data_IF_406619904104
#
_entry.id   IF_406619904104
#
_cell.length_a   1.000
_cell.length_b   1.000
_cell.length_c   1.000
_cell.angle_alpha   90.00
_cell.angle_beta   90.00
_cell.angle_gamma   90.00
#
_symmetry.space_group_name_H-M   'P 1'
#
loop_
_entity.id
_entity.type
_entity.pdbx_description
1 polymer ?
#
# COMPACT_ATOMS: atom_id res chain seq x y z
N UNK A 1 -18.64 17.75 -7.30
CA UNK A 1 -18.75 16.12 -6.96
C UNK A 1 -17.26 15.93 -7.13
N UNK A 2 -16.81 15.47 -5.91
CA UNK A 2 -15.47 14.19 -5.97
C UNK A 2 -16.03 13.01 -6.13
N UNK A 3 -15.12 12.02 -7.48
CA UNK A 3 -15.68 11.31 -7.99
C UNK A 3 -15.68 10.24 -6.86
N UNK A 4 -16.64 9.66 -6.84
CA UNK A 4 -16.79 8.48 -5.55
C UNK A 4 -15.25 7.54 -6.34
N UNK A 5 -13.85 7.18 -5.82
CA UNK A 5 -13.09 6.17 -5.95
C UNK A 5 -13.49 5.14 -6.00
N UNK A 6 -13.10 4.54 -7.50
CA UNK A 6 -13.55 3.09 -7.62
C UNK A 6 -12.50 2.18 -6.92
N UNK A 7 -13.18 0.93 -6.48
CA UNK A 7 -12.58 0.22 -5.60
C UNK A 7 -10.91 -0.15 -7.12
N UNK A 8 -10.25 -0.81 -6.02
CA UNK A 8 -8.79 -0.84 -6.58
C UNK A 8 -9.38 -2.68 -7.52
N UNK A 9 -8.97 -2.45 -9.02
CA UNK A 9 -8.69 -3.30 -9.81
C UNK A 9 -7.56 -4.42 -10.21
N UNK A 10 -6.75 -4.25 -9.43
CA UNK A 10 -5.61 -5.40 -8.87
C UNK A 10 -6.07 -6.78 -9.02
N UNK A 11 -5.26 -7.55 -9.46
CA UNK A 11 -5.81 -9.13 -9.81
C UNK A 11 -5.78 -9.45 -8.08
N UNK A 12 -5.01 -9.20 -7.25
CA UNK A 12 -4.30 -9.99 -6.05
C UNK A 12 -5.34 -9.01 -4.89
N UNK A 13 -6.05 -8.02 -5.40
CA UNK A 13 -6.93 -7.25 -4.65
C UNK A 13 -8.38 -8.11 -3.43
N UNK A 14 -9.08 -9.31 -4.62
CA UNK A 14 -10.04 -10.08 -3.93
C UNK A 14 -9.03 -11.13 -2.90
N UNK A 15 -7.92 -10.77 -2.58
CA UNK A 15 -7.41 -11.79 -1.51
C UNK A 15 -6.50 -11.34 -0.50
N UNK A 16 -6.64 -9.57 -0.49
CA UNK A 16 -6.30 -8.97 0.89
C UNK A 16 -7.51 -8.39 1.86
N UNK A 17 -7.96 -9.64 1.93
CA UNK A 17 -8.79 -9.56 3.42
C UNK A 17 -8.24 -8.52 4.34
N UNK A 18 -7.52 -7.89 4.56
CA UNK A 18 -6.88 -6.85 6.05
C UNK A 18 -7.22 -6.05 5.19
N UNK A 19 -7.53 -5.70 3.43
CA UNK A 19 -8.31 -4.44 3.10
C UNK A 19 -9.79 -3.76 3.26
N UNK A 20 -10.03 -5.59 2.73
CA UNK A 20 -12.11 -5.53 2.21
C UNK A 20 -11.89 -7.30 2.75
N UNK A 21 -12.94 -7.32 4.16
CA UNK A 21 -13.16 -9.01 3.99
C UNK A 21 -14.62 -8.71 4.13
N UNK A 22 -14.94 -9.69 2.89
CA UNK A 22 -15.91 -10.41 2.51
C UNK A 22 -16.79 -11.66 2.97
N UNK A 23 -15.97 -11.89 3.64
CA UNK A 23 -15.89 -13.57 4.56
C UNK A 23 -14.75 -14.67 3.20
N UNK A 24 -14.26 -14.27 2.58
CA UNK A 24 -13.31 -14.94 1.78
C UNK A 24 -12.70 -16.05 2.79
N UNK A 25 -12.45 -17.38 2.26
CA UNK A 25 -12.15 -18.60 2.98
C UNK A 25 -12.26 -18.75 4.29
N UNK A 26 -13.86 -18.64 4.32
CA UNK A 26 -14.41 -18.59 5.62
C UNK A 26 -14.61 -17.56 6.93
N UNK A 27 -13.71 -16.81 6.55
CA UNK A 27 -13.09 -15.56 7.66
C UNK A 27 -14.41 -14.82 7.92
N UNK A 28 -14.58 -14.40 9.46
CA UNK A 28 -15.43 -13.00 9.53
C UNK A 28 -15.92 -12.03 8.64
N UNK A 29 -16.75 -11.70 7.65
CA UNK A 29 -17.11 -10.53 7.64
C UNK A 29 -16.71 -9.65 8.14
N UNK A 30 -16.30 -8.39 7.77
CA UNK A 30 -15.88 -6.96 8.35
C UNK A 30 -14.88 -6.56 9.55
N UNK A 31 -14.52 -8.01 9.40
CA UNK A 31 -13.40 -8.37 10.10
C UNK A 31 -11.92 -7.88 9.80
N UNK A 32 -11.48 -6.68 9.24
CA UNK A 32 -11.00 -5.66 8.34
C UNK A 32 -10.45 -4.63 8.90
N UNK A 33 -9.53 -3.99 8.27
CA UNK A 33 -8.88 -2.48 8.63
C UNK A 33 -10.18 -1.35 8.54
N UNK A 34 -11.34 -1.72 7.58
CA UNK A 34 -12.12 -0.34 7.34
C UNK A 34 -11.60 0.66 6.81
N UNK A 35 -10.54 0.14 5.86
CA UNK A 35 -9.92 1.02 4.71
C UNK A 35 -10.65 1.34 3.82
N UNK A 36 -11.41 1.07 3.17
CA UNK A 36 -13.07 1.51 2.02
C UNK A 36 -13.12 2.95 2.69
N UNK A 37 -13.26 2.99 3.69
CA UNK A 37 -14.35 4.09 4.24
C UNK A 37 -13.05 5.52 3.67
N UNK A 38 -12.18 5.24 4.65
CA UNK A 38 -10.77 6.50 4.31
C UNK A 38 -10.83 6.89 2.75
N UNK A 39 -10.98 5.65 1.94
CA UNK A 39 -11.05 5.85 0.58
C UNK A 39 -11.53 6.46 -0.19
N UNK A 40 -12.93 6.35 0.42
CA UNK A 40 -14.42 6.94 -0.04
C UNK A 40 -14.56 8.36 0.34
N UNK A 41 -13.64 8.75 0.99
CA UNK A 41 -13.18 10.41 1.80
C UNK A 41 -12.08 10.68 1.11
N UNK A 42 -11.36 10.63 0.51
CA UNK A 42 -10.39 11.07 -0.51
C UNK A 42 -9.28 10.89 -0.05
N UNK A 43 -8.61 10.24 1.33
CA UNK A 43 -7.45 9.76 1.91
C UNK A 43 -6.70 8.52 1.50
N UNK A 44 -5.69 9.00 0.57
CA UNK A 44 -5.03 7.74 -0.07
C UNK A 44 -3.45 7.32 0.64
N UNK A 45 -3.26 8.53 1.57
CA UNK A 45 -1.87 8.92 2.03
C UNK A 45 -0.74 9.02 0.68
N UNK A 46 -1.74 9.99 -0.27
CA UNK A 46 -1.08 11.26 -1.04
C UNK A 46 -0.34 12.61 -0.42
N UNK A 47 1.01 12.41 -0.72
CA UNK A 47 1.95 13.12 -0.26
C UNK A 47 2.61 13.17 1.31
N UNK A 48 2.46 11.58 1.46
CA UNK A 48 2.70 11.43 2.76
C UNK A 48 4.35 10.27 2.44
N UNK A 49 5.08 10.34 3.02
CA UNK A 49 6.08 9.79 2.32
C UNK A 49 7.01 8.92 4.10
N UNK A 50 6.73 7.22 3.94
CA UNK A 50 6.83 6.11 5.11
C UNK A 50 8.18 5.59 4.71
N UNK A 51 8.63 5.87 5.67
CA UNK A 51 10.27 4.99 5.79
C UNK A 51 10.33 3.97 6.33
N UNK A 52 10.55 2.58 5.57
CA UNK A 52 10.67 0.90 5.77
C UNK A 52 11.99 1.30 6.28
N UNK A 53 12.33 0.53 7.98
CA UNK A 53 14.01 0.23 7.78
C UNK A 53 13.84 -1.47 8.26
N UNK A 54 14.53 -1.72 7.27
CA UNK A 54 14.63 -3.20 6.94
C UNK A 54 15.63 -3.65 6.39
N UNK A 55 15.49 -4.82 5.55
CA UNK A 55 16.85 -5.28 4.66
C UNK A 55 16.88 -4.73 3.56
N UNK A 56 15.96 -4.03 2.93
CA UNK A 56 16.00 -3.43 1.63
C UNK A 56 14.49 -3.15 0.84
N UNK A 57 14.89 -2.70 -0.35
CA UNK A 57 13.04 -2.49 -1.23
C UNK A 57 13.71 -2.42 -2.27
N UNK A 58 13.22 -3.41 -2.68
CA UNK A 58 12.78 -3.50 -4.28
C UNK A 58 12.66 -2.32 -5.35
N UNK A 59 13.03 -1.25 -5.06
CA UNK A 59 13.05 -0.23 -5.87
C UNK A 59 12.42 -0.21 -7.16
N UNK A 60 12.33 -0.95 -8.13
CA UNK A 60 12.34 -1.57 -9.56
C UNK A 60 10.76 -2.08 -9.54
N UNK A 61 10.46 -3.17 -8.54
CA UNK A 61 9.32 -3.92 -8.69
C UNK A 61 8.13 -2.78 -9.19
N UNK A 62 6.85 -3.39 -10.01
CA UNK A 62 6.29 -2.62 -11.07
C UNK A 62 5.51 -2.02 -9.74
N UNK A 63 4.99 -2.65 -8.85
CA UNK A 63 3.71 -2.16 -7.71
C UNK A 63 4.81 -1.65 -6.65
N UNK A 64 6.00 -1.19 -6.72
CA UNK A 64 6.51 -0.25 -5.65
C UNK A 64 7.06 1.04 -6.21
N UNK A 65 7.41 1.11 -7.72
CA UNK A 65 8.48 2.30 -8.53
C UNK A 65 8.13 3.70 -8.36
N UNK A 66 6.88 3.53 -8.59
CA UNK A 66 5.77 4.84 -8.48
C UNK A 66 5.81 5.58 -7.53
N UNK A 67 6.05 5.11 -6.84
CA UNK A 67 5.58 5.49 -4.85
C UNK A 67 6.82 5.32 -4.08
N UNK A 68 8.34 4.87 -5.15
CA UNK A 68 9.34 4.84 -4.33
C UNK A 68 10.18 6.64 -4.61
N UNK A 69 10.64 6.33 -2.80
CA UNK A 69 11.15 8.11 -2.78
C UNK A 69 12.48 7.64 -2.36
N UNK A 70 13.46 8.35 -3.07
CA UNK A 70 15.02 8.10 -3.23
C UNK A 70 15.14 9.20 -1.91
N UNK A 71 15.23 9.90 -1.69
CA UNK A 71 15.16 10.62 -0.85
C UNK A 71 15.24 10.29 0.60
N UNK A 72 14.29 9.70 0.55
CA UNK A 72 13.40 8.84 1.87
C UNK A 72 14.59 7.53 2.03
N UNK A 73 15.57 7.22 1.33
CA UNK A 73 15.98 5.67 1.44
C UNK A 73 17.56 5.70 1.59
N UNK A 74 18.36 4.48 1.98
CA UNK A 74 19.39 4.98 1.95
C UNK A 74 19.72 3.37 2.28
N UNK A 75 20.84 2.82 2.01
CA UNK A 75 21.83 1.34 2.28
C UNK A 75 22.91 2.02 3.15
N UNK A 76 22.54 1.07 4.80
CA UNK A 76 23.46 1.51 5.89
C UNK A 76 24.33 0.41 5.63
N UNK A 77 24.13 -0.77 5.13
CA UNK A 77 25.23 -2.15 4.75
C UNK A 77 25.99 -1.67 4.34
N UNK A 78 25.72 -1.20 2.74
CA UNK A 78 26.81 -0.63 1.55
C UNK A 78 27.30 0.57 1.83
N UNK A 79 26.67 1.46 2.80
CA UNK A 79 27.21 2.76 2.87
C UNK A 79 26.92 3.75 1.42
N UNK A 80 25.68 3.78 0.42
CA UNK A 80 25.14 4.06 -0.68
C UNK A 80 23.37 4.46 -0.64
N UNK A 81 23.18 4.65 -1.42
CA UNK A 81 21.83 5.19 -1.45
C UNK A 81 21.21 4.53 -2.82
N UNK A 82 21.25 3.10 -2.87
CA UNK A 82 20.62 1.77 -3.39
C UNK A 82 20.00 1.12 -2.14
N UNK A 83 19.06 1.11 -2.04
CA UNK A 83 18.44 0.04 -0.90
C UNK A 83 18.46 -1.25 -1.36
#
# INVERSE_FOLDING_TARGET
MTPLLSQPTDPYFPYQWYLKNVGQNGGKPKLDLNVEAAWAQGYTGRNITTAIMDDGVDYMHPDLQDSYNAKASYDFSSNDPYP
#
